data_IF_019136869737
#
_entry.id   IF_019136869737
#
_cell.length_a   1.000
_cell.length_b   1.000
_cell.length_c   1.000
_cell.angle_alpha   90.00
_cell.angle_beta   90.00
_cell.angle_gamma   90.00
#
_symmetry.space_group_name_H-M   'P 1'
#
loop_
_entity.id
_entity.type
_entity.pdbx_description
1 polymer ?
#
# COMPACT_ATOMS: atom_id res chain seq x y z
N UNK A 1 4.61 28.17 -19.80
CA UNK A 1 4.47 28.42 -18.61
C UNK A 1 3.66 28.11 -17.67
N UNK A 2 3.44 26.87 -17.06
CA UNK A 2 2.20 25.74 -17.02
C UNK A 2 1.74 26.69 -15.91
N UNK A 3 0.44 26.53 -15.76
CA UNK A 3 -0.39 27.14 -14.80
C UNK A 3 -1.76 26.92 -14.94
N UNK A 4 -2.01 26.70 -12.98
CA UNK A 4 -3.43 25.58 -12.57
C UNK A 4 -4.68 26.64 -12.71
N UNK A 5 -5.42 25.91 -13.64
CA UNK A 5 -6.23 26.94 -14.51
C UNK A 5 -7.69 26.67 -13.45
N UNK A 6 -7.96 25.51 -12.58
CA UNK A 6 -8.57 25.49 -11.66
C UNK A 6 -9.33 24.68 -11.25
N UNK A 7 -9.84 24.18 -9.95
CA UNK A 7 -10.59 22.81 -9.06
C UNK A 7 -11.52 22.76 -9.59
N UNK A 8 -11.69 21.41 -10.21
CA UNK A 8 -12.85 21.01 -10.51
C UNK A 8 -13.46 19.59 -10.05
N UNK A 9 -14.99 19.40 -9.49
CA UNK A 9 -15.77 18.76 -9.03
C UNK A 9 -15.86 17.55 -9.97
N UNK A 10 -15.72 16.17 -9.93
CA UNK A 10 -16.03 15.39 -11.24
C UNK A 10 -16.91 14.35 -10.54
N UNK A 11 -18.02 13.97 -11.11
CA UNK A 11 -18.83 12.43 -10.73
C UNK A 11 -18.23 11.43 -11.32
N UNK A 12 -17.84 10.32 -11.15
CA UNK A 12 -17.24 9.11 -11.15
C UNK A 12 -17.86 8.54 -12.46
N UNK A 13 -19.19 8.83 -12.58
CA UNK A 13 -20.22 8.57 -13.89
C UNK A 13 -19.32 9.35 -14.88
N UNK A 14 -18.83 10.38 -14.86
CA UNK A 14 -18.08 11.11 -16.01
C UNK A 14 -17.44 10.82 -16.37
N UNK A 15 -16.14 10.03 -15.75
CA UNK A 15 -14.87 9.48 -15.76
C UNK A 15 -14.81 8.29 -16.82
N UNK A 16 -14.75 8.62 -18.30
CA UNK A 16 -14.55 7.74 -19.37
C UNK A 16 -12.94 6.95 -19.10
N UNK A 17 -13.29 5.25 -19.38
CA UNK A 17 -11.93 4.75 -19.09
C UNK A 17 -11.09 4.93 -21.07
N UNK A 18 -9.94 5.53 -20.80
CA UNK A 18 -8.92 5.70 -21.88
C UNK A 18 -9.30 4.33 -22.99
N UNK A 19 -9.35 5.19 -24.14
CA UNK A 19 -9.90 3.42 -25.25
C UNK A 19 -7.95 3.54 -25.66
N UNK A 20 -7.59 2.34 -26.16
CA UNK A 20 -6.32 2.02 -26.58
C UNK A 20 -5.56 3.07 -27.30
N UNK A 21 -6.37 3.70 -28.14
CA UNK A 21 -5.24 4.62 -28.73
C UNK A 21 -5.04 5.84 -28.07
N UNK A 22 -5.70 6.33 -26.86
CA UNK A 22 -5.05 7.29 -25.94
C UNK A 22 -3.56 6.06 -25.32
N UNK A 23 -3.51 5.38 -24.88
CA UNK A 23 -2.52 4.00 -24.55
C UNK A 23 -1.29 3.75 -25.43
N UNK A 24 -0.40 4.83 -25.57
CA UNK A 24 0.75 4.11 -26.09
C UNK A 24 1.37 2.67 -25.87
N UNK A 25 1.96 2.65 -26.86
CA UNK A 25 2.55 0.74 -26.04
C UNK A 25 3.47 0.58 -24.87
N UNK A 26 4.02 1.70 -24.30
CA UNK A 26 4.87 1.77 -23.16
C UNK A 26 3.96 2.12 -21.67
N UNK A 27 2.40 1.43 -21.98
CA UNK A 27 2.17 1.71 -20.81
C UNK A 27 1.01 3.14 -20.64
N UNK A 28 0.20 2.56 -19.93
CA UNK A 28 -1.03 4.06 -19.58
C UNK A 28 -0.32 5.06 -19.01
N UNK A 29 -0.63 6.20 -19.17
CA UNK A 29 -0.31 7.00 -18.03
C UNK A 29 -1.39 7.96 -17.59
N UNK A 30 -2.24 6.86 -18.25
CA UNK A 30 -3.89 7.74 -17.81
C UNK A 30 -4.85 6.93 -17.34
N UNK A 31 -5.21 7.47 -16.31
CA UNK A 31 -6.19 6.47 -15.63
C UNK A 31 -7.82 6.73 -16.10
N UNK A 32 -7.98 7.85 -16.76
CA UNK A 32 -9.31 8.39 -17.42
C UNK A 32 -9.60 9.59 -18.36
N UNK A 33 -10.08 9.72 -18.95
CA UNK A 33 -11.14 10.58 -19.30
C UNK A 33 -11.95 11.78 -19.43
N UNK A 34 -12.62 12.96 -19.14
CA UNK A 34 -13.25 13.49 -18.91
C UNK A 34 -13.48 14.64 -19.74
N UNK A 35 -15.30 14.74 -20.05
CA UNK A 35 -15.24 15.67 -21.03
C UNK A 35 -15.51 16.56 -20.32
N UNK A 36 -14.74 18.44 -20.51
CA UNK A 36 -15.45 19.52 -19.68
C UNK A 36 -15.65 20.53 -20.70
N UNK A 37 -16.31 21.50 -20.89
CA UNK A 37 -16.78 22.67 -21.58
C UNK A 37 -16.07 22.62 -23.39
N UNK A 38 -16.69 20.98 -23.87
CA UNK A 38 -16.26 20.96 -25.35
C UNK A 38 -14.94 20.04 -25.15
N UNK A 39 -14.11 20.10 -24.44
CA UNK A 39 -12.75 19.70 -24.19
C UNK A 39 -12.34 18.31 -23.56
N UNK A 40 -11.29 17.46 -24.01
CA UNK A 40 -11.18 16.54 -23.16
C UNK A 40 -10.19 16.50 -22.22
N UNK A 41 -10.48 16.34 -21.36
CA UNK A 41 -9.60 16.19 -19.97
C UNK A 41 -9.11 14.79 -19.32
N UNK A 42 -7.21 14.85 -19.59
CA UNK A 42 -7.10 13.55 -19.50
C UNK A 42 -6.44 13.68 -18.07
N UNK A 43 -7.29 12.16 -16.82
CA UNK A 43 -6.86 12.09 -15.81
C UNK A 43 -5.36 11.23 -15.43
N UNK A 44 -4.16 12.32 -15.16
CA UNK A 44 -2.73 11.41 -15.14
C UNK A 44 -3.15 10.50 -14.26
N UNK A 45 -2.39 9.56 -14.39
CA UNK A 45 -1.67 8.28 -13.36
C UNK A 45 -0.66 8.87 -12.77
N UNK A 46 -0.08 9.43 -11.62
CA UNK A 46 0.51 9.69 -11.26
C UNK A 46 1.98 8.94 -10.66
N UNK A 47 1.45 7.70 -10.30
CA UNK A 47 2.11 6.56 -9.80
C UNK A 47 2.78 6.08 -10.57
N UNK A 48 2.12 5.71 -11.88
CA UNK A 48 2.95 4.96 -13.67
C UNK A 48 3.46 6.37 -13.71
N UNK A 49 3.43 7.41 -13.59
CA UNK A 49 4.56 8.37 -13.96
C UNK A 49 5.98 8.28 -13.40
N UNK A 50 5.97 8.25 -11.94
CA UNK A 50 6.70 8.62 -10.63
C UNK A 50 7.27 7.20 -11.24
N UNK A 51 6.43 6.27 -11.41
CA UNK A 51 7.47 4.70 -11.60
C UNK A 51 8.18 4.80 -12.96
N UNK A 52 7.90 5.20 -13.86
CA UNK A 52 8.16 5.87 -15.13
C UNK A 52 10.17 6.51 -14.96
N UNK A 53 9.82 7.31 -14.11
CA UNK A 53 10.54 8.09 -13.77
C UNK A 53 11.73 7.89 -13.08
N UNK A 54 11.50 7.04 -11.83
CA UNK A 54 12.46 6.38 -10.80
C UNK A 54 12.10 5.29 -10.75
N UNK A 55 12.28 4.02 -11.64
CA UNK A 55 11.95 3.00 -11.95
C UNK A 55 12.48 2.20 -10.31
N UNK A 56 13.02 2.18 -9.84
CA UNK A 56 13.62 1.53 -8.52
C UNK A 56 12.79 1.72 -7.30
N UNK A 57 11.73 2.78 -7.41
CA UNK A 57 11.42 3.03 -6.11
C UNK A 57 9.61 2.54 -6.51
N UNK A 58 9.79 1.18 -7.50
CA UNK A 58 7.70 1.42 -7.71
C UNK A 58 8.29 -0.54 -7.49
N UNK A 59 7.29 -1.18 -6.53
CA UNK A 59 7.19 -2.50 -6.77
C UNK A 59 6.54 -3.28 -8.30
N UNK A 60 7.84 -3.40 -8.57
CA UNK A 60 7.39 -4.39 -9.79
C UNK A 60 7.18 -5.60 -9.51
N UNK A 61 5.69 -5.81 -10.42
CA UNK A 61 5.20 -7.52 -10.43
C UNK A 61 6.38 -8.08 -11.30
N UNK A 62 7.04 -7.89 -11.64
CA UNK A 62 7.60 -8.68 -12.94
C UNK A 62 9.00 -9.00 -11.84
N UNK A 63 9.09 -8.49 -10.82
CA UNK A 63 10.27 -8.90 -10.03
C UNK A 63 10.08 -9.72 -9.12
N UNK A 64 8.27 -9.89 -9.27
CA UNK A 64 8.48 -11.42 -7.97
C UNK A 64 8.38 -12.61 -9.22
N UNK A 65 8.80 -12.54 -10.38
CA UNK A 65 8.59 -13.85 -11.54
C UNK A 65 9.94 -14.25 -11.27
N UNK A 66 10.79 -13.31 -11.05
CA UNK A 66 12.20 -13.81 -10.70
C UNK A 66 12.48 -14.67 -9.28
N UNK A 67 11.43 -14.43 -8.32
CA UNK A 67 12.05 -15.56 -6.92
C UNK A 67 11.74 -16.38 -7.06
N UNK A 68 11.23 -17.11 -7.92
CA UNK A 68 10.76 -18.59 -8.34
C UNK A 68 9.73 -19.19 -7.27
N UNK A 69 9.33 -20.18 -7.94
CA UNK A 69 8.63 -21.06 -6.86
C UNK A 69 8.35 -21.17 -5.46
N UNK A 70 7.85 -20.11 -4.86
CA UNK A 70 7.78 -20.83 -3.39
C UNK A 70 6.72 -21.72 -2.83
N UNK A 71 7.27 -22.21 -2.26
CA UNK A 71 6.71 -23.27 -1.04
C UNK A 71 4.88 -22.51 -0.65
N UNK A 72 3.94 -22.69 -0.84
CA UNK A 72 2.57 -22.19 -0.05
C UNK A 72 3.15 -22.07 1.46
N UNK A 73 2.97 -21.28 1.89
CA UNK A 73 3.05 -20.46 3.37
C UNK A 73 1.00 -20.35 3.56
N UNK A 74 1.12 -20.73 4.97
CA UNK A 74 -0.23 -20.35 6.14
C UNK A 74 -0.14 -19.51 6.78
N UNK A 75 0.97 -18.88 6.88
CA UNK A 75 1.47 -17.75 7.96
C UNK A 75 0.51 -16.55 7.47
N UNK A 76 -0.39 -16.39 8.70
CA UNK A 76 -1.21 -15.15 8.48
C UNK A 76 -0.65 -13.78 8.64
N UNK A 77 -0.75 -12.63 7.67
CA UNK A 77 -0.16 -11.58 7.59
C UNK A 77 -1.05 -10.47 7.42
N UNK A 78 -1.13 -9.49 8.74
CA UNK A 78 -1.97 -8.51 8.24
C UNK A 78 -1.52 -6.91 8.06
N UNK A 79 -1.94 -6.70 7.12
CA UNK A 79 -1.84 -5.33 6.17
C UNK A 79 -2.62 -4.01 6.32
N UNK A 80 -2.00 -3.36 6.83
CA UNK A 80 -2.48 -1.99 6.90
C UNK A 80 -2.37 -0.65 5.81
N UNK A 81 -3.04 -0.05 4.90
CA UNK A 81 -2.60 0.17 3.86
C UNK A 81 -4.07 1.21 3.60
N UNK A 82 -3.94 2.15 3.34
CA UNK A 82 -5.34 3.18 2.88
C UNK A 82 -5.59 3.33 1.43
N UNK A 83 -4.52 3.40 0.55
CA UNK A 83 -5.27 3.06 -0.71
C UNK A 83 -5.72 1.82 -1.13
N UNK A 84 -6.74 1.50 -2.09
CA UNK A 84 -7.09 0.11 -2.13
C UNK A 84 -5.79 0.27 -3.26
N UNK A 85 -5.56 0.64 -4.42
CA UNK A 85 -4.36 0.23 -5.28
C UNK A 85 -3.11 -0.22 -5.05
N UNK A 86 -2.57 0.46 -4.16
CA UNK A 86 -1.19 0.09 -2.95
C UNK A 86 -1.78 -1.51 -2.56
N UNK A 87 -2.88 -1.45 -1.63
CA UNK A 87 -3.27 -2.52 -0.73
C UNK A 87 -3.81 -4.05 -1.58
N UNK A 88 -4.35 -3.66 -2.91
CA UNK A 88 -4.70 -4.69 -4.02
C UNK A 88 -2.99 -5.24 -4.26
N UNK A 89 -2.22 -4.21 -4.92
CA UNK A 89 -1.04 -4.41 -5.16
C UNK A 89 0.10 -5.58 -4.67
N UNK A 90 -0.09 -5.12 -2.96
CA UNK A 90 0.81 -5.93 -1.94
C UNK A 90 0.29 -7.29 -2.07
N UNK A 91 -1.17 -7.08 -1.57
CA UNK A 91 -1.80 -8.33 -1.98
C UNK A 91 -1.54 -9.56 -2.95
N UNK A 92 -1.62 -9.11 -4.38
CA UNK A 92 -1.27 -9.71 -4.98
C UNK A 92 0.22 -10.20 -5.23
N UNK A 93 0.88 -9.13 -4.66
CA UNK A 93 2.56 -9.63 -4.36
C UNK A 93 2.48 -11.36 -3.58
N UNK A 94 1.98 -10.33 -2.25
CA UNK A 94 2.52 -11.78 -1.24
C UNK A 94 1.85 -13.02 -1.78
N UNK A 95 0.23 -12.94 -2.58
CA UNK A 95 -0.11 -13.88 -2.71
C UNK A 95 0.62 -14.35 -3.98
N UNK A 96 1.14 -14.12 -5.03
CA UNK A 96 2.16 -14.77 -6.14
C UNK A 96 3.25 -15.21 -5.01
N UNK A 97 3.76 -14.47 -4.14
CA UNK A 97 5.05 -15.21 -2.97
C UNK A 97 4.67 -16.69 -2.34
N UNK A 98 3.40 -17.10 -2.29
CA UNK A 98 2.90 -17.87 -1.55
C UNK A 98 1.94 -17.90 -0.29
N UNK A 99 2.10 -16.69 -0.32
CA UNK A 99 1.41 -16.00 1.05
C UNK A 99 -0.41 -16.14 0.59
N UNK A 100 -1.13 -17.11 1.28
CA UNK A 100 -2.28 -17.49 1.09
C UNK A 100 -3.67 -16.50 2.39
N UNK A 101 -3.22 -16.67 3.73
CA UNK A 101 -4.04 -15.90 5.08
C UNK A 101 -3.50 -14.42 4.86
N UNK A 102 -4.48 -13.48 3.91
CA UNK A 102 -3.96 -11.78 4.64
C UNK A 102 -5.14 -10.83 5.00
N UNK A 103 -4.85 -10.02 6.07
CA UNK A 103 -6.52 -9.67 6.75
C UNK A 103 -5.46 -8.01 6.06
N UNK A 104 -6.40 -7.56 5.44
CA UNK A 104 -6.13 -6.07 5.09
C UNK A 104 -7.06 -5.15 5.86
N UNK A 105 -6.61 -4.35 5.99
CA UNK A 105 -7.11 -2.90 7.01
C UNK A 105 -6.59 -1.51 6.44
N UNK A 106 -7.51 -0.76 6.47
CA UNK A 106 -7.52 0.54 5.49
C UNK A 106 -6.68 1.32 6.53
N UNK A 107 -6.67 1.36 7.69
CA UNK A 107 -5.76 2.53 8.37
C UNK A 107 -4.80 1.50 10.13
N UNK A 108 -4.29 2.18 10.26
CA UNK A 108 -3.61 1.84 11.43
C UNK A 108 -4.47 1.20 12.83
N UNK A 109 -5.62 2.51 12.92
CA UNK A 109 -6.55 2.26 13.94
C UNK A 109 -7.35 0.39 13.80
N UNK A 110 -7.77 0.11 12.62
CA UNK A 110 -8.48 -0.90 12.22
C UNK A 110 -7.67 -1.89 12.78
N UNK A 111 -6.30 -2.13 12.11
CA UNK A 111 -5.28 -2.58 12.24
C UNK A 111 -5.03 -3.22 13.80
N UNK A 112 -4.96 -2.17 14.72
CA UNK A 112 -5.02 -1.87 15.81
C UNK A 112 -5.96 -2.98 16.73
N UNK A 113 -6.67 -2.11 16.28
CA UNK A 113 -8.14 -3.15 16.88
C UNK A 113 -8.72 -4.75 16.78
N UNK A 114 -8.02 -5.04 15.54
CA UNK A 114 -8.27 -6.75 15.28
C UNK A 114 -6.58 -6.91 15.90
N UNK A 115 -5.52 -6.20 16.11
CA UNK A 115 -5.10 -7.24 16.78
C UNK A 115 -4.84 -7.29 18.19
N UNK A 116 -5.80 -6.15 18.73
CA UNK A 116 -6.34 -6.24 20.20
C UNK A 116 -8.00 -7.30 20.22
N UNK A 117 -8.11 -7.35 19.42
CA UNK A 117 -9.85 -8.66 19.12
C UNK A 117 -8.95 -10.10 19.65
N UNK A 118 -7.87 -10.65 18.45
CA UNK A 118 -7.75 -11.53 18.42
C UNK A 118 -5.96 -11.66 20.19
N UNK A 119 -5.77 -11.08 20.46
CA UNK A 119 -5.34 -10.71 21.57
C UNK A 119 -6.12 -11.23 22.60
N UNK A 120 -6.95 -10.48 23.24
CA UNK A 120 -8.21 -10.89 23.76
C UNK A 120 -8.50 -12.32 23.51
N UNK A 121 -8.71 -13.04 22.45
CA UNK A 121 -9.36 -13.82 22.21
C UNK A 121 -8.21 -15.25 22.46
N UNK A 122 -6.92 -14.66 22.85
CA UNK A 122 -5.65 -15.76 22.99
C UNK A 122 -5.54 -16.54 21.61
N UNK A 123 -5.79 -16.34 20.57
CA UNK A 123 -5.35 -16.02 18.84
C UNK A 123 -4.46 -15.47 18.11
N UNK A 124 -3.62 -14.70 19.00
CA UNK A 124 -3.24 -13.79 18.24
C UNK A 124 -2.31 -14.52 17.45
N UNK A 125 -1.42 -15.13 18.09
CA UNK A 125 -0.36 -16.43 17.34
C UNK A 125 -0.93 -17.42 15.92
N UNK A 126 -2.17 -17.15 16.17
CA UNK A 126 -3.13 -17.88 14.88
C UNK A 126 -3.35 -17.41 14.18
N UNK A 127 -3.63 -15.69 14.28
CA UNK A 127 -4.07 -15.03 12.93
C UNK A 127 -3.36 -14.48 12.52
N UNK A 128 -2.04 -13.44 13.36
CA UNK A 128 -0.95 -12.36 13.25
C UNK A 128 -0.05 -12.77 13.64
N UNK A 129 0.83 -13.76 11.79
CA UNK A 129 2.94 -14.02 12.19
C UNK A 129 3.25 -12.50 12.00
N UNK A 130 2.68 -11.63 10.88
CA UNK A 130 3.39 -10.51 10.83
C UNK A 130 2.95 -9.39 10.27
N UNK A 131 3.01 -7.91 10.62
CA UNK A 131 2.41 -6.59 10.61
C UNK A 131 3.29 -5.87 9.66
N UNK A 132 2.25 -6.26 8.40
CA UNK A 132 2.90 -4.67 7.22
C UNK A 132 2.44 -3.46 7.44
N UNK A 133 2.64 -2.33 7.60
CA UNK A 133 1.87 -1.26 6.97
C UNK A 133 2.86 -0.03 6.70
N UNK A 134 1.88 0.64 5.61
CA UNK A 134 2.14 2.03 5.50
C UNK A 134 2.63 2.97 6.59
N UNK A 135 3.24 4.13 6.69
CA UNK A 135 3.30 5.26 7.16
C UNK A 135 2.02 6.16 7.53
N UNK A 136 1.98 6.88 6.19
CA UNK A 136 0.81 7.81 6.08
C UNK A 136 -0.68 7.27 5.95
N UNK A 137 -1.42 7.59 6.88
CA UNK A 137 -2.88 7.03 7.06
C UNK A 137 -3.51 7.38 7.89
N UNK A 138 -4.88 7.23 7.32
CA UNK A 138 -5.50 8.44 8.45
C UNK A 138 -5.71 7.91 9.51
N UNK A 139 -6.29 8.36 10.96
CA UNK A 139 -6.80 8.02 11.87
C UNK A 139 -5.50 7.63 12.77
N UNK A 140 -4.90 6.83 12.59
CA UNK A 140 -3.80 6.27 13.16
C UNK A 140 -2.53 5.93 12.19
N UNK A 141 -1.36 6.77 12.23
CA UNK A 141 -0.32 6.44 11.19
C UNK A 141 0.55 5.05 10.97
N UNK A 142 1.34 4.57 10.93
CA UNK A 142 1.85 3.09 10.83
C UNK A 142 3.40 3.23 11.93
N UNK A 143 3.72 4.64 12.09
CA UNK A 143 4.76 4.37 13.19
C UNK A 143 4.14 4.54 14.25
N UNK A 144 2.93 5.51 14.72
CA UNK A 144 1.84 5.31 16.17
C UNK A 144 1.81 3.44 16.45
N UNK A 145 1.35 3.03 14.78
CA UNK A 145 0.53 1.25 15.27
C UNK A 145 2.33 0.61 15.74
N UNK A 146 3.18 1.10 14.80
CA UNK A 146 4.54 0.12 15.43
C UNK A 146 4.91 0.34 16.79
N UNK A 147 4.61 1.75 17.16
CA UNK A 147 5.07 1.62 18.42
C UNK A 147 4.20 0.99 19.27
N UNK A 148 2.57 1.43 19.42
CA UNK A 148 1.76 0.63 20.19
C UNK A 148 2.32 -1.19 19.93
N UNK A 149 2.59 -1.85 18.93
CA UNK A 149 2.86 -3.39 19.23
C UNK A 149 3.90 -3.17 19.77
N UNK A 150 5.53 -2.81 19.72
CA UNK A 150 6.66 -2.81 20.17
C UNK A 150 6.74 -2.48 21.71
N UNK A 151 5.91 -1.79 22.09
CA UNK A 151 5.83 -1.48 23.60
C UNK A 151 5.00 -1.91 24.41
N UNK A 152 4.47 -2.64 23.47
CA UNK A 152 3.51 -3.94 24.65
C UNK A 152 4.10 -5.32 24.77
N UNK A 153 4.16 -5.65 25.98
CA UNK A 153 4.43 -7.05 26.29
C UNK A 153 4.68 -8.05 25.97
N UNK A 154 3.30 -8.06 25.28
CA UNK A 154 2.32 -9.49 24.83
C UNK A 154 2.65 -9.31 23.27
N UNK A 155 2.82 -8.11 22.74
CA UNK A 155 2.98 -7.81 21.03
C UNK A 155 4.04 -7.93 20.48
N UNK A 156 5.16 -7.22 21.39
CA UNK A 156 6.52 -7.02 21.20
C UNK A 156 7.47 -7.92 19.83
N UNK A 157 6.48 -9.04 20.35
CA UNK A 157 7.06 -10.48 19.42
C UNK A 157 7.34 -10.33 17.94
N UNK A 158 5.42 -9.86 17.74
CA UNK A 158 5.42 -9.41 16.52
C UNK A 158 6.03 -8.67 15.20
N UNK A 159 6.38 -9.59 14.07
CA UNK A 159 7.21 -8.73 13.68
C UNK A 159 6.76 -7.27 12.84
N UNK A 160 6.82 -6.38 12.29
CA UNK A 160 6.40 -5.30 11.93
C UNK A 160 7.59 -4.62 10.38
N UNK A 161 7.04 -4.46 9.85
CA UNK A 161 7.50 -3.82 8.43
C UNK A 161 6.94 -2.64 8.32
N UNK A 162 7.68 -1.83 7.94
CA UNK A 162 7.11 -0.49 7.44
C UNK A 162 7.13 -0.36 5.77
N UNK A 163 6.56 -0.37 4.90
CA UNK A 163 5.95 -0.59 3.80
C UNK A 163 5.81 0.88 3.20
N UNK A 164 6.59 1.83 2.80
CA UNK A 164 5.86 3.53 2.15
C UNK A 164 6.81 3.87 1.01
N UNK A 165 6.01 4.44 -0.32
CA UNK A 165 6.79 4.81 -1.27
C UNK A 165 7.52 6.51 -1.02
N UNK A 166 7.52 6.95 0.49
CA UNK A 166 7.85 8.04 0.63
C UNK A 166 9.05 8.06 1.47
N UNK A 167 9.84 6.94 1.73
CA UNK A 167 11.04 6.73 2.31
C UNK A 167 11.97 7.10 1.98
N UNK A 168 12.06 8.37 3.10
CA UNK A 168 13.39 8.89 3.38
C UNK A 168 14.32 8.78 4.54
N UNK A 169 15.75 9.22 4.62
CA UNK A 169 16.53 8.60 5.37
C UNK A 169 15.93 8.81 7.59
N UNK A 170 15.33 10.14 7.47
CA UNK A 170 14.80 10.49 8.22
C UNK A 170 13.57 9.23 8.91
N UNK A 171 12.56 8.95 8.31
CA UNK A 171 11.64 8.08 8.18
C UNK A 171 12.16 6.98 8.79
N UNK A 172 13.11 6.44 8.04
CA UNK A 172 13.92 5.41 7.93
C UNK A 172 14.92 5.29 9.49
N UNK A 173 15.35 6.23 9.90
CA UNK A 173 15.65 6.02 11.36
C UNK A 173 14.31 6.19 12.42
N UNK A 174 13.28 6.92 12.26
CA UNK A 174 12.32 6.89 13.08
C UNK A 174 12.00 5.73 13.01
N UNK A 175 11.42 4.52 11.95
CA UNK A 175 10.58 3.59 12.50
C UNK A 175 11.86 2.67 12.62
N UNK A 176 13.07 2.43 12.63
CA UNK A 176 14.25 1.53 13.43
C UNK A 176 14.20 2.18 14.93
N UNK A 177 14.21 3.43 15.50
CA UNK A 177 14.07 4.07 16.50
C UNK A 177 12.40 3.20 17.61
N UNK A 178 11.87 3.06 16.84
CA UNK A 178 10.36 2.37 17.00
C UNK A 178 10.39 0.83 17.50
N UNK A 179 11.34 0.14 16.86
CA UNK A 179 11.92 -1.31 16.61
C UNK A 179 10.64 -1.93 16.01
N UNK A 180 10.79 -1.26 14.21
CA UNK A 180 10.61 -1.67 13.62
C UNK A 180 11.49 -2.81 12.49
N UNK A 181 11.25 -4.04 12.30
CA UNK A 181 11.84 -5.55 12.15
C UNK A 181 12.37 -5.49 10.54
N UNK A 182 11.83 -4.37 10.17
CA UNK A 182 11.92 -4.19 8.38
C UNK A 182 11.82 -2.57 8.08
N UNK A 183 12.54 -2.58 6.78
CA UNK A 183 11.64 -0.87 6.38
C UNK A 183 12.23 -1.04 4.51
#
# INVERSE_FOLDING_TARGET
MWQVVGIHRVSWNEIIKPDSTINGEDGSVATGVIKMDGKLVVILDFEAIVSSISPETGLRVNDIEQIGERSRSEDPILIAEDSPLLSSLITDCLKKAGYEKLIVTCNGQEAWDKIQEFEKAGTLDENVHCVITDIEMPQMDGHRLTKLIKSDDKLKHLPVIIFSSLVNEEMRRKGESLGADAQ
#
